data_IF_978623415080
#
_entry.id   IF_978623415080
#
_cell.length_a   1.000
_cell.length_b   1.000
_cell.length_c   1.000
_cell.angle_alpha   90.00
_cell.angle_beta   90.00
_cell.angle_gamma   90.00
#
_symmetry.space_group_name_H-M   'P 1'
#
loop_
_entity.id
_entity.type
_entity.pdbx_description
1 polymer ?
#
# COMPACT_ATOMS: atom_id res chain seq x y z
N UNK A 1 -55.78 50.30 0.02
CA UNK A 1 -55.10 49.62 -1.60
C UNK A 1 -56.23 49.47 -2.36
N UNK A 2 -56.03 49.93 -4.15
CA UNK A 2 -56.68 49.78 -5.06
C UNK A 2 -56.76 48.26 -5.22
N UNK A 3 -58.05 47.64 -6.11
CA UNK A 3 -58.06 46.19 -6.69
C UNK A 3 -56.83 45.46 -7.19
N UNK A 4 -56.65 46.44 -8.28
CA UNK A 4 -54.90 46.05 -8.89
C UNK A 4 -54.09 45.75 -8.24
N UNK A 5 -53.46 46.68 -7.45
CA UNK A 5 -52.64 46.35 -6.24
C UNK A 5 -52.98 45.51 -5.26
N UNK A 6 -54.17 45.22 -4.49
CA UNK A 6 -54.58 43.99 -3.90
C UNK A 6 -54.02 42.71 -4.71
N UNK A 7 -54.40 42.73 -5.65
CA UNK A 7 -54.23 41.88 -7.14
C UNK A 7 -52.68 41.87 -6.94
N UNK A 8 -51.70 42.46 -6.99
CA UNK A 8 -50.60 42.20 -7.77
C UNK A 8 -49.71 41.77 -6.16
N UNK A 9 -50.56 42.42 -4.91
CA UNK A 9 -49.59 42.06 -3.71
C UNK A 9 -49.77 40.56 -3.13
N UNK A 10 -50.95 40.09 -3.72
CA UNK A 10 -51.56 38.64 -3.33
C UNK A 10 -50.70 37.84 -3.95
N UNK A 11 -50.40 38.01 -5.17
CA UNK A 11 -49.34 37.36 -6.41
C UNK A 11 -48.02 37.44 -5.76
N UNK A 12 -47.64 38.15 -5.76
CA UNK A 12 -46.39 38.67 -4.87
C UNK A 12 -46.05 37.93 -3.83
N UNK A 13 -46.99 37.81 -2.72
CA UNK A 13 -46.82 36.99 -1.49
C UNK A 13 -47.11 35.65 -1.59
N UNK A 14 -48.20 35.44 -2.51
CA UNK A 14 -47.59 33.69 -3.34
C UNK A 14 -46.11 33.33 -3.66
N UNK A 15 -45.83 33.88 -4.42
CA UNK A 15 -44.49 33.62 -5.05
C UNK A 15 -43.23 33.50 -3.66
N UNK A 16 -43.32 34.52 -2.43
CA UNK A 16 -42.94 34.70 -1.91
C UNK A 16 -42.70 33.33 -0.56
N UNK A 17 -44.20 33.03 -0.59
CA UNK A 17 -44.76 31.46 0.23
C UNK A 17 -43.66 30.18 -0.34
N UNK A 18 -43.91 30.53 -1.44
CA UNK A 18 -43.00 29.37 -2.54
C UNK A 18 -42.02 29.29 -1.96
N UNK A 19 -41.15 29.94 -2.37
CA UNK A 19 -39.58 30.77 -2.13
C UNK A 19 -39.54 30.46 -0.47
N UNK A 20 -40.29 30.65 0.10
CA UNK A 20 -40.00 30.41 1.67
C UNK A 20 -39.84 29.29 1.92
N UNK A 21 -41.30 28.38 1.64
CA UNK A 21 -41.19 26.82 1.65
C UNK A 21 -40.08 26.30 0.69
N UNK A 22 -39.56 26.51 -0.36
CA UNK A 22 -38.57 25.52 -0.71
C UNK A 22 -37.35 25.53 0.22
N UNK A 23 -36.95 27.36 0.49
CA UNK A 23 -35.82 27.32 1.62
C UNK A 23 -35.88 26.88 2.48
N UNK A 24 -36.98 26.26 3.00
CA UNK A 24 -37.29 25.66 4.47
C UNK A 24 -36.69 24.15 4.09
N UNK A 25 -37.48 23.27 3.14
CA UNK A 25 -36.71 22.13 2.69
C UNK A 25 -35.14 22.25 2.29
N UNK A 26 -35.06 23.16 2.01
CA UNK A 26 -33.53 22.98 1.29
C UNK A 26 -32.69 22.78 3.22
N UNK A 27 -33.15 23.64 3.60
CA UNK A 27 -32.73 23.50 5.18
C UNK A 27 -32.77 21.86 5.85
N UNK A 28 -33.80 21.00 5.86
CA UNK A 28 -34.03 20.10 6.10
C UNK A 28 -33.32 18.48 5.04
N UNK A 29 -32.68 19.42 4.32
CA UNK A 29 -32.58 18.48 3.20
C UNK A 29 -30.90 18.61 3.21
N UNK A 30 -30.62 19.51 3.91
CA UNK A 30 -29.09 20.08 3.83
C UNK A 30 -27.98 18.42 4.70
N UNK A 31 -27.16 17.70 4.84
CA UNK A 31 -26.43 16.91 5.45
C UNK A 31 -26.32 16.98 6.88
N UNK A 32 -25.81 17.98 7.36
CA UNK A 32 -25.66 18.69 8.82
C UNK A 32 -27.22 18.35 9.50
N UNK A 33 -27.94 18.51 8.71
CA UNK A 33 -29.31 18.19 9.33
C UNK A 33 -30.25 17.14 9.60
N UNK A 34 -29.59 16.39 8.61
CA UNK A 34 -29.73 14.79 8.41
C UNK A 34 -29.03 13.95 9.32
N UNK A 35 -27.75 14.35 9.35
CA UNK A 35 -26.97 14.19 10.65
C UNK A 35 -27.47 14.47 11.99
N UNK A 36 -28.02 15.53 11.87
CA UNK A 36 -28.85 15.61 13.44
C UNK A 36 -29.89 15.16 13.84
N UNK A 37 -30.63 14.85 12.78
CA UNK A 37 -32.04 13.55 13.15
C UNK A 37 -31.96 12.36 12.80
N UNK A 38 -30.58 12.23 12.76
CA UNK A 38 -30.14 10.59 12.49
C UNK A 38 -29.48 10.28 13.90
N UNK A 39 -29.60 9.11 14.51
CA UNK A 39 -29.12 8.21 15.26
C UNK A 39 -29.22 8.75 17.27
N UNK A 40 -28.71 8.21 18.04
CA UNK A 40 -28.84 8.40 19.24
C UNK A 40 -27.34 9.13 19.71
N UNK A 41 -27.42 10.73 19.71
CA UNK A 41 -26.72 11.48 19.63
C UNK A 41 -26.61 11.72 21.58
N UNK A 42 -25.52 12.12 21.55
CA UNK A 42 -24.82 12.62 23.56
C UNK A 42 -24.18 13.92 23.44
N UNK A 43 -24.16 14.52 24.76
CA UNK A 43 -23.32 15.25 24.82
C UNK A 43 -23.78 16.86 24.27
N UNK A 44 -22.66 17.36 24.08
CA UNK A 44 -22.74 18.81 23.65
C UNK A 44 -23.83 18.88 21.91
N UNK A 45 -23.21 17.64 21.18
CA UNK A 45 -24.13 17.55 19.69
C UNK A 45 -25.33 17.04 20.43
N UNK A 46 -25.82 16.61 21.14
CA UNK A 46 -27.40 16.31 21.20
C UNK A 46 -28.15 17.45 22.03
N UNK A 47 -27.23 18.62 22.96
CA UNK A 47 -27.99 19.54 22.89
C UNK A 47 -28.11 20.70 22.03
N UNK A 48 -26.80 20.63 20.89
CA UNK A 48 -27.57 21.55 19.70
C UNK A 48 -28.70 20.60 18.55
N UNK A 49 -28.53 19.63 18.58
CA UNK A 49 -29.69 18.69 18.16
C UNK A 49 -31.11 19.50 18.46
N UNK A 50 -30.94 19.31 19.58
CA UNK A 50 -32.94 19.67 20.41
C UNK A 50 -32.82 21.11 19.93
N UNK A 51 -31.59 22.21 19.73
CA UNK A 51 -31.64 23.55 19.54
C UNK A 51 -32.21 24.07 18.40
N UNK A 52 -31.45 23.17 17.49
CA UNK A 52 -32.03 22.90 15.64
C UNK A 52 -33.43 22.74 15.96
N UNK A 53 -33.38 21.50 16.98
CA UNK A 53 -35.33 21.28 16.23
C UNK A 53 -35.70 22.14 16.74
N UNK A 54 -35.93 22.53 17.75
CA UNK A 54 -36.71 23.47 18.26
C UNK A 54 -37.01 24.90 17.65
N UNK A 55 -35.97 25.40 16.99
CA UNK A 55 -35.78 26.85 16.20
C UNK A 55 -36.18 26.53 14.85
N UNK A 56 -36.64 24.96 14.15
CA UNK A 56 -37.03 24.57 12.74
C UNK A 56 -38.55 24.35 13.05
N UNK A 57 -39.12 24.14 14.05
CA UNK A 57 -40.54 23.80 14.88
C UNK A 57 -40.82 24.91 15.11
N UNK A 58 -40.36 26.26 15.62
CA UNK A 58 -40.98 27.67 15.95
C UNK A 58 -40.64 28.13 14.02
N UNK A 59 -39.73 27.67 13.37
CA UNK A 59 -39.95 28.19 11.75
C UNK A 59 -41.23 27.85 10.88
N UNK A 60 -41.13 26.33 11.63
CA UNK A 60 -42.47 26.08 10.59
C UNK A 60 -43.76 26.62 11.31
N UNK A 61 -43.86 26.65 12.57
CA UNK A 61 -45.25 27.56 13.44
C UNK A 61 -45.15 28.68 12.45
N UNK A 62 -44.14 29.10 12.42
CA UNK A 62 -44.67 30.58 12.05
C UNK A 62 -44.48 31.07 10.75
N UNK A 63 -44.22 30.30 9.67
CA UNK A 63 -44.63 29.89 8.49
C UNK A 63 -46.10 29.32 8.08
N UNK A 64 -46.40 28.70 8.93
CA UNK A 64 -48.06 28.13 8.74
C UNK A 64 -48.72 29.12 8.92
N UNK A 65 -48.77 30.02 10.20
CA UNK A 65 -49.37 31.18 10.64
C UNK A 65 -49.44 32.39 9.58
N UNK A 66 -48.48 32.26 8.62
CA UNK A 66 -48.15 33.37 7.72
C UNK A 66 -48.89 32.96 6.74
N UNK A 67 -48.91 31.69 6.22
CA UNK A 67 -49.51 30.60 4.93
C UNK A 67 -51.07 30.92 5.60
N UNK A 68 -51.36 30.88 6.71
CA UNK A 68 -52.82 30.95 7.27
C UNK A 68 -53.39 31.80 7.32
N UNK A 69 -52.71 33.50 7.15
CA UNK A 69 -53.01 34.15 7.17
C UNK A 69 -53.21 35.02 5.77
N UNK A 70 -51.91 34.31 4.68
CA UNK A 70 -52.51 34.83 3.61
C UNK A 70 -53.28 33.69 3.18
N UNK A 71 -53.58 32.78 2.80
CA UNK A 71 -54.56 31.88 2.55
C UNK A 71 -56.25 32.86 2.88
N UNK A 72 -56.30 33.25 4.17
CA UNK A 72 -57.76 34.18 4.47
C UNK A 72 -58.02 35.49 3.82
N UNK A 73 -56.85 35.81 3.35
CA UNK A 73 -56.76 36.87 2.41
C UNK A 73 -57.08 36.42 1.38
N UNK A 74 -56.61 35.72 0.70
CA UNK A 74 -56.83 34.78 -0.72
C UNK A 74 -58.19 34.51 -0.79
N UNK A 75 -59.06 33.84 0.51
CA UNK A 75 -60.19 33.50 0.08
C UNK A 75 -61.04 34.46 0.07
N UNK A 76 -60.79 35.51 0.95
CA UNK A 76 -61.59 36.85 0.98
C UNK A 76 -61.79 37.58 -0.07
N UNK A 77 -60.60 37.42 -0.95
CA UNK A 77 -60.24 38.00 -2.08
C UNK A 77 -61.15 37.01 -3.48
N UNK A 78 -61.20 36.03 -3.49
CA UNK A 78 -62.16 34.79 -4.43
C UNK A 78 -63.47 35.13 -3.96
N UNK A 79 -64.18 35.23 -2.28
CA UNK A 79 -65.63 35.33 -2.30
C UNK A 79 -66.04 36.54 -2.66
N UNK A 80 -65.23 37.58 -3.33
CA UNK A 80 -65.75 38.88 -3.78
C UNK A 80 -65.19 38.88 -4.89
N UNK A 81 -65.68 38.91 -6.18
CA UNK A 81 -65.64 39.41 -7.61
C UNK A 81 -65.36 40.94 -7.46
N UNK A 82 -66.33 41.52 -6.51
CA UNK A 82 -66.45 43.35 -7.12
C UNK A 82 -65.84 43.48 -5.48
N UNK A 83 -65.39 43.62 -4.92
CA UNK A 83 -65.04 43.99 -3.23
C UNK A 83 -65.04 45.41 -3.19
N UNK A 84 -65.91 45.55 -2.50
CA UNK A 84 -66.57 47.14 -1.90
C UNK A 84 -65.86 48.01 -1.21
N UNK A 85 -65.95 49.08 -0.60
CA UNK A 85 -64.76 49.90 0.24
C UNK A 85 -64.29 48.89 1.57
N UNK A 86 -65.33 48.20 2.54
CA UNK A 86 -65.15 47.49 3.71
C UNK A 86 -64.35 46.63 3.47
N UNK A 87 -64.71 45.48 2.30
CA UNK A 87 -63.74 44.70 2.02
C UNK A 87 -62.46 45.17 1.39
N UNK A 88 -62.10 46.10 1.04
CA UNK A 88 -60.42 46.31 0.47
C UNK A 88 -59.95 46.90 1.69
N UNK A 89 -60.60 47.24 2.73
CA UNK A 89 -59.92 47.73 3.86
C UNK A 89 -59.17 46.96 4.84
N UNK A 90 -60.45 45.76 4.54
CA UNK A 90 -59.53 44.65 5.50
C UNK A 90 -58.69 43.54 4.61
N UNK A 91 -58.59 43.46 3.56
CA UNK A 91 -57.68 42.98 2.51
C UNK A 91 -56.30 44.05 3.07
N UNK A 92 -56.58 45.37 2.92
CA UNK A 92 -55.57 45.95 2.97
C UNK A 92 -54.69 45.72 4.40
N UNK A 93 -55.89 45.83 5.39
CA UNK A 93 -55.12 45.51 6.68
C UNK A 93 -54.33 43.73 7.15
N UNK A 94 -54.81 42.75 6.43
CA UNK A 94 -54.75 41.55 6.35
C UNK A 94 -52.98 41.10 5.29
N UNK A 95 -53.23 42.25 4.44
CA UNK A 95 -51.74 42.65 3.48
C UNK A 95 -50.45 43.17 3.80
N UNK A 96 -50.97 44.47 5.17
CA UNK A 96 -50.15 45.21 5.81
C UNK A 96 -50.04 46.06 6.88
N UNK A 97 -51.42 45.29 7.59
CA UNK A 97 -51.29 45.61 8.87
C UNK A 97 -50.85 44.16 9.45
N UNK A 98 -51.46 44.23 11.24
CA UNK A 98 -50.49 43.27 12.16
C UNK A 98 -51.43 42.22 12.03
N UNK A 99 -51.38 41.07 11.58
CA UNK A 99 -52.10 40.42 11.06
C UNK A 99 -51.88 38.39 11.31
N UNK A 100 -50.95 38.20 11.68
CA UNK A 100 -49.99 37.11 12.05
C UNK A 100 -50.37 36.69 13.53
N UNK A 101 -50.98 36.16 14.27
CA UNK A 101 -51.26 35.79 15.33
C UNK A 101 -50.34 34.78 15.44
N UNK A 102 -48.90 35.69 17.03
CA UNK A 102 -48.07 34.87 17.50
C UNK A 102 -49.25 34.14 18.95
N UNK A 103 -48.80 32.71 19.27
CA UNK A 103 -48.68 32.26 20.27
C UNK A 103 -49.00 33.43 21.46
N UNK A 104 -49.68 33.45 22.24
CA UNK A 104 -49.49 34.10 23.40
C UNK A 104 -48.53 33.87 24.27
N UNK A 105 -47.76 34.20 24.62
CA UNK A 105 -46.37 34.09 25.81
C UNK A 105 -47.13 33.47 26.74
N UNK A 106 -46.94 32.38 26.94
CA UNK A 106 -47.66 31.92 28.99
C UNK A 106 -47.33 32.77 29.95
N UNK A 107 -48.12 33.42 30.67
CA UNK A 107 -47.60 34.21 31.38
C UNK A 107 -47.48 33.13 32.74
N UNK A 108 -46.85 32.97 33.78
CA UNK A 108 -46.61 32.29 34.67
C UNK A 108 -48.12 32.64 35.70
N UNK A 109 -48.19 31.99 36.23
CA UNK A 109 -49.36 31.62 37.14
C UNK A 109 -49.34 33.04 38.21
N UNK A 110 -48.34 33.26 38.48
CA UNK A 110 -47.41 34.54 39.69
C UNK A 110 -47.64 35.64 39.02
N UNK A 111 -47.91 36.33 37.92
CA UNK A 111 -47.74 36.89 37.07
C UNK A 111 -49.24 36.97 36.04
N UNK A 112 -49.92 35.79 36.48
CA UNK A 112 -51.06 36.64 36.18
C UNK A 112 -52.13 37.65 36.53
N UNK A 113 -53.05 38.28 35.89
CA UNK A 113 -54.20 39.43 36.93
C UNK A 113 -55.44 38.68 36.33
N UNK A 114 -56.26 38.86 36.94
CA UNK A 114 -57.66 38.27 37.28
C UNK A 114 -58.63 38.88 35.40
N UNK A 115 -57.94 40.03 35.27
CA UNK A 115 -58.25 40.58 33.75
C UNK A 115 -57.52 41.37 32.95
N UNK A 116 -55.79 40.46 33.06
CA UNK A 116 -55.34 40.79 31.93
C UNK A 116 -55.47 39.68 30.83
N UNK A 117 -55.83 40.00 29.36
CA UNK A 117 -56.04 38.66 28.34
C UNK A 117 -54.37 38.58 28.24
N UNK A 118 -54.09 37.79 27.85
CA UNK A 118 -52.71 37.64 26.91
C UNK A 118 -52.33 38.55 25.56
N UNK A 119 -51.48 39.22 25.72
CA UNK A 119 -51.16 40.12 24.73
C UNK A 119 -50.92 39.67 23.71
N UNK A 120 -51.98 39.91 22.63
CA UNK A 120 -51.67 38.75 21.41
C UNK A 120 -50.67 39.82 20.42
N UNK A 121 -49.53 39.50 20.74
CA UNK A 121 -48.60 39.40 19.95
C UNK A 121 -48.79 39.59 18.50
N UNK A 122 -49.40 40.40 17.20
CA UNK A 122 -49.62 40.20 16.21
C UNK A 122 -48.39 40.99 15.28
N UNK A 123 -47.75 40.25 14.46
CA UNK A 123 -46.94 40.83 13.53
C UNK A 123 -47.53 41.04 11.98
N UNK A 124 -47.26 41.64 11.37
CA UNK A 124 -47.22 41.85 9.76
C UNK A 124 -46.28 40.95 9.19
N UNK A 125 -47.08 40.73 8.17
CA UNK A 125 -46.16 39.25 6.92
C UNK A 125 -44.87 39.91 6.72
N UNK A 126 -44.05 40.86 6.87
CA UNK A 126 -43.56 41.32 6.28
C UNK A 126 -42.50 40.97 7.53
N UNK A 127 -42.92 41.79 9.03
CA UNK A 127 -42.14 41.07 10.28
C UNK A 127 -42.01 39.52 10.67
N UNK A 128 -43.29 38.96 10.20
CA UNK A 128 -43.22 37.46 9.96
C UNK A 128 -41.79 36.73 9.19
N UNK A 129 -41.99 37.75 8.21
CA UNK A 129 -40.45 37.05 6.89
C UNK A 129 -39.28 37.44 7.78
N UNK A 130 -39.17 39.01 8.27
CA UNK A 130 -37.87 39.39 9.03
C UNK A 130 -38.06 38.33 10.50
N UNK A 131 -38.52 37.63 10.81
CA UNK A 131 -38.54 36.50 12.04
C UNK A 131 -38.00 35.52 11.30
N UNK A 132 -39.35 34.86 10.73
CA UNK A 132 -38.13 33.58 9.65
C UNK A 132 -37.10 33.30 9.71
N UNK A 133 -36.51 34.52 8.19
CA UNK A 133 -35.13 34.69 8.10
C UNK A 133 -34.11 34.85 9.28
N UNK A 134 -34.24 35.48 10.41
CA UNK A 134 -33.37 35.53 11.12
C UNK A 134 -32.95 33.85 11.71
N UNK A 135 -34.34 33.05 12.18
CA UNK A 135 -34.28 32.32 12.71
C UNK A 135 -33.86 30.86 11.97
N UNK A 136 -33.97 31.39 10.27
CA UNK A 136 -33.13 30.59 9.34
C UNK A 136 -32.32 30.52 9.18
N UNK A 137 -31.03 31.96 9.10
CA UNK A 137 -29.80 32.01 9.09
C UNK A 137 -29.23 31.55 10.27
N UNK A 138 -29.57 32.06 11.62
CA UNK A 138 -29.60 31.17 12.83
C UNK A 138 -28.98 29.63 12.54
N UNK A 139 -30.13 29.03 12.23
CA UNK A 139 -30.51 27.53 12.45
C UNK A 139 -29.79 27.02 11.10
N UNK A 140 -29.41 27.63 9.94
CA UNK A 140 -28.90 27.10 8.43
C UNK A 140 -27.08 27.36 8.90
N UNK A 141 -26.54 28.46 9.97
CA UNK A 141 -25.43 28.59 10.17
C UNK A 141 -25.09 27.23 10.74
N UNK A 142 -25.76 27.01 12.46
CA UNK A 142 -25.40 26.13 13.12
C UNK A 142 -25.33 24.93 12.79
N UNK A 143 -26.21 24.18 11.55
CA UNK A 143 -26.30 23.43 10.83
C UNK A 143 -25.11 22.73 9.88
N UNK A 144 -24.74 23.83 9.30
CA UNK A 144 -23.11 23.90 8.65
C UNK A 144 -22.01 23.61 9.24
N UNK A 145 -22.35 24.33 10.42
CA UNK A 145 -21.10 24.13 11.63
C UNK A 145 -20.88 22.87 11.43
N UNK A 146 -21.79 22.58 12.04
CA UNK A 146 -21.96 20.66 12.09
C UNK A 146 -21.63 19.90 11.36
N UNK A 147 -22.03 19.95 9.92
CA UNK A 147 -21.48 19.83 9.24
C UNK A 147 -19.79 19.65 8.67
N UNK A 148 -19.85 20.99 8.78
CA UNK A 148 -18.20 20.98 8.62
C UNK A 148 -17.45 20.36 9.69
N UNK A 149 -17.71 20.35 10.75
CA UNK A 149 -16.92 19.68 12.14
C UNK A 149 -16.84 18.11 11.51
N UNK A 150 -18.23 17.16 10.86
CA UNK A 150 -18.37 16.13 11.21
C UNK A 150 -17.69 15.79 10.17
N UNK A 151 -17.77 16.14 8.82
CA UNK A 151 -17.28 16.29 7.71
C UNK A 151 -15.90 15.87 7.88
N UNK A 152 -15.05 16.71 8.53
CA UNK A 152 -13.48 16.71 8.55
C UNK A 152 -13.21 15.66 9.71
N UNK A 153 -13.96 15.54 10.69
CA UNK A 153 -13.75 14.72 11.56
C UNK A 153 -13.45 13.03 10.80
N UNK A 154 -14.58 12.80 10.14
CA UNK A 154 -14.75 11.34 9.68
C UNK A 154 -13.66 11.39 8.38
N UNK A 155 -13.38 12.62 7.45
CA UNK A 155 -12.58 12.33 6.63
C UNK A 155 -10.87 11.65 7.78
N UNK A 156 -10.45 12.22 8.46
CA UNK A 156 -9.68 12.22 9.47
C UNK A 156 -9.56 10.55 10.03
N UNK A 157 -10.73 10.31 10.36
CA UNK A 157 -10.99 8.87 10.86
C UNK A 157 -10.68 7.49 9.60
N UNK A 158 -11.05 8.05 8.53
CA UNK A 158 -11.20 7.42 7.48
C UNK A 158 -9.54 6.85 7.36
N UNK A 159 -9.05 8.35 7.68
CA UNK A 159 -7.43 8.47 7.10
C UNK A 159 -6.24 7.19 8.44
N UNK A 160 -7.19 7.86 9.43
CA UNK A 160 -6.44 6.48 10.29
C UNK A 160 -6.86 5.36 10.19
N UNK A 161 -8.30 5.15 9.87
CA UNK A 161 -8.37 3.35 9.86
C UNK A 161 -7.87 2.60 8.45
N UNK A 162 -7.06 3.57 7.00
CA UNK A 162 -7.01 3.16 6.33
C UNK A 162 -5.34 2.78 6.86
N UNK A 163 -4.41 3.52 7.58
CA UNK A 163 -3.34 3.83 8.16
C UNK A 163 -2.81 2.33 8.84
N UNK A 164 -4.25 2.47 9.77
CA UNK A 164 -4.56 1.34 10.80
C UNK A 164 -4.17 -0.02 9.74
N UNK A 165 -4.82 -0.44 8.98
CA UNK A 165 -5.14 -1.92 7.56
C UNK A 165 -3.96 -1.35 7.38
N UNK A 166 -3.55 -0.53 6.76
CA UNK A 166 -1.96 -1.29 6.19
C UNK A 166 -0.57 -1.22 7.34
N UNK A 167 -0.70 -1.46 8.23
CA UNK A 167 0.37 -1.75 9.30
C UNK A 167 -0.18 -3.29 9.66
N UNK A 168 -1.34 -3.17 9.78
CA UNK A 168 -1.74 -4.65 10.16
C UNK A 168 -1.67 -5.60 9.47
N UNK A 169 -1.63 -5.34 7.81
CA UNK A 169 -1.35 -6.19 6.59
C UNK A 169 0.50 -6.53 6.69
N UNK A 170 1.10 -5.88 6.81
CA UNK A 170 2.47 -5.76 7.26
C UNK A 170 2.90 -6.63 8.36
N UNK A 171 2.23 -6.15 9.68
CA UNK A 171 2.42 -7.47 11.03
C UNK A 171 2.08 -9.14 10.30
N UNK A 172 0.58 -9.15 9.79
CA UNK A 172 0.43 -10.11 9.48
C UNK A 172 1.39 -10.80 8.59
N UNK A 173 1.50 -10.49 7.44
CA UNK A 173 2.77 -10.86 6.88
C UNK A 173 4.40 -10.93 7.63
N UNK A 174 4.73 -10.56 8.60
CA UNK A 174 5.74 -10.82 9.39
C UNK A 174 5.62 -11.96 9.99
N UNK A 175 3.98 -12.29 10.74
CA UNK A 175 3.78 -13.15 11.73
C UNK A 175 3.73 -12.40 13.07
N UNK A 176 3.82 -11.19 12.97
CA UNK A 176 3.88 -11.03 14.35
C UNK A 176 3.13 -10.09 14.92
N UNK A 177 2.80 -10.58 16.21
CA UNK A 177 1.44 -9.52 16.81
C UNK A 177 1.61 -8.30 17.62
N UNK A 178 1.48 -7.33 17.12
CA UNK A 178 2.39 -6.18 17.55
C UNK A 178 1.48 -5.52 19.39
N UNK A 179 1.84 -5.32 20.18
CA UNK A 179 0.81 -4.92 20.97
C UNK A 179 0.84 -3.55 21.15
N UNK A 180 1.20 -2.59 20.18
CA UNK A 180 1.05 -0.83 19.94
C UNK A 180 -0.01 -0.87 18.78
N UNK A 181 0.05 -1.99 17.95
CA UNK A 181 -1.26 -1.89 16.80
C UNK A 181 -2.61 -2.32 17.47
N UNK A 182 -1.98 -3.40 18.76
CA UNK A 182 -3.63 -3.53 19.25
C UNK A 182 -3.75 -1.91 20.13
N UNK A 183 -3.16 -1.44 20.73
CA UNK A 183 -3.68 -0.32 21.68
C UNK A 183 -3.83 1.15 20.73
N UNK A 184 -3.56 1.12 19.70
CA UNK A 184 -3.76 1.90 19.09
C UNK A 184 -4.99 1.66 17.68
N UNK A 185 -5.23 0.87 17.82
CA UNK A 185 -6.52 0.04 17.15
C UNK A 185 -7.50 0.53 18.05
N UNK A 186 -7.74 0.41 19.51
CA UNK A 186 -8.51 0.34 20.51
C UNK A 186 -8.92 1.64 20.92
N UNK A 187 -7.88 2.79 20.85
CA UNK A 187 -7.80 4.01 20.66
C UNK A 187 -8.74 4.84 19.39
N UNK A 188 -8.30 4.40 18.46
CA UNK A 188 -9.03 4.98 17.04
C UNK A 188 -10.48 3.99 17.16
N UNK A 189 -10.81 3.38 18.04
CA UNK A 189 -11.90 2.59 17.92
C UNK A 189 -13.43 3.45 18.64
N UNK A 190 -12.39 3.80 20.02
CA UNK A 190 -12.53 4.61 21.01
C UNK A 190 -13.09 6.13 20.73
N UNK A 191 -12.25 6.82 19.47
CA UNK A 191 -11.91 7.80 19.07
C UNK A 191 -13.25 8.05 17.60
N UNK A 192 -13.64 6.88 17.35
CA UNK A 192 -14.66 6.56 16.21
C UNK A 192 -15.98 6.83 16.81
N UNK A 193 -16.00 6.42 18.06
CA UNK A 193 -16.92 6.05 18.44
C UNK A 193 -17.83 7.28 19.04
N UNK A 194 -16.78 8.24 19.53
CA UNK A 194 -17.30 9.61 19.99
C UNK A 194 -17.36 10.11 18.74
N UNK A 195 -16.71 10.46 17.50
CA UNK A 195 -16.57 11.06 16.50
C UNK A 195 -18.55 10.42 15.49
N UNK A 196 -19.35 9.72 16.08
CA UNK A 196 -20.48 8.98 15.55
C UNK A 196 -21.62 9.90 16.51
N UNK A 197 -21.03 9.74 18.06
CA UNK A 197 -21.99 10.18 18.95
C UNK A 197 -22.09 11.63 19.73
N UNK A 198 -20.90 11.94 19.76
CA UNK A 198 -21.17 13.25 20.17
C UNK A 198 -19.35 14.32 19.23
N UNK A 199 -19.54 14.21 18.04
CA UNK A 199 -18.35 14.55 17.31
C UNK A 199 -18.31 16.37 17.87
N UNK A 200 -19.26 16.96 18.21
CA UNK A 200 -19.04 18.63 18.70
C UNK A 200 -17.72 18.41 19.98
N UNK A 201 -18.38 17.37 20.84
CA UNK A 201 -17.18 17.37 21.50
C UNK A 201 -15.42 17.12 21.52
N UNK A 202 -15.61 17.09 20.30
CA UNK A 202 -14.15 17.19 19.30
C UNK A 202 -14.00 18.30 18.63
N UNK A 203 -14.59 19.42 18.73
CA UNK A 203 -15.02 20.72 18.34
C UNK A 203 -14.30 22.01 19.47
N UNK A 204 -13.57 23.16 18.64
CA UNK A 204 -13.04 24.08 19.50
C UNK A 204 -13.15 25.50 18.89
N UNK A 205 -14.43 25.97 18.91
CA UNK A 205 -14.76 27.43 18.69
C UNK A 205 -15.67 27.37 17.19
N UNK A 206 -15.77 26.21 17.02
CA UNK A 206 -16.55 25.86 15.56
C UNK A 206 -15.53 24.71 14.85
N UNK A 207 -14.20 24.57 15.39
CA UNK A 207 -13.43 24.04 14.38
C UNK A 207 -13.47 23.16 14.95
N UNK A 208 -13.01 21.51 14.15
CA UNK A 208 -12.72 20.20 14.40
C UNK A 208 -11.00 20.08 15.34
N UNK A 209 -11.72 19.51 16.22
CA UNK A 209 -10.02 18.92 16.68
C UNK A 209 -9.60 17.64 16.44
N UNK A 210 -8.90 17.26 15.51
CA UNK A 210 -8.42 16.26 14.88
C UNK A 210 -6.76 15.82 15.46
N UNK A 211 -6.31 16.81 16.64
CA UNK A 211 -5.55 15.91 17.66
C UNK A 211 -4.88 14.72 17.93
N UNK A 212 -5.83 13.97 18.27
CA UNK A 212 -5.99 12.90 18.85
C UNK A 212 -5.93 11.76 17.72
N UNK A 213 -6.42 12.16 16.75
CA UNK A 213 -6.64 11.19 15.27
C UNK A 213 -5.11 11.61 14.56
N UNK A 214 -4.55 12.59 14.44
CA UNK A 214 -3.40 13.03 13.65
C UNK A 214 -2.17 12.32 14.72
N UNK A 215 -2.23 12.39 15.81
CA UNK A 215 -1.12 11.61 16.86
C UNK A 215 -1.25 10.17 17.23
N UNK A 216 -2.26 9.76 16.23
CA UNK A 216 -2.48 8.38 15.97
C UNK A 216 -2.20 7.77 14.60
N UNK A 217 -2.71 8.64 13.44
CA UNK A 217 -1.86 8.52 12.57
C UNK A 217 -0.09 8.42 12.06
N UNK A 218 0.23 9.62 12.64
CA UNK A 218 2.01 9.66 13.54
C UNK A 218 2.65 8.44 13.98
N UNK A 219 1.88 7.79 15.06
CA UNK A 219 2.26 6.49 15.26
C UNK A 219 2.07 5.39 14.62
N UNK A 220 1.33 5.49 14.27
CA UNK A 220 1.16 4.35 12.92
C UNK A 220 2.01 4.27 11.85
N UNK A 221 2.20 5.55 11.69
CA UNK A 221 3.36 5.92 10.73
C UNK A 221 4.72 5.36 11.20
N UNK A 222 4.85 5.73 11.95
CA UNK A 222 6.16 5.40 12.99
C UNK A 222 6.17 3.61 13.19
N UNK A 223 5.49 2.96 13.55
CA UNK A 223 5.15 1.77 13.16
C UNK A 223 5.27 0.73 11.93
N UNK A 224 4.76 1.85 10.67
CA UNK A 224 4.92 1.39 9.63
C UNK A 224 6.08 1.18 9.37
N UNK A 225 6.94 2.31 9.62
CA UNK A 225 8.53 2.19 9.27
C UNK A 225 9.06 1.29 9.92
N UNK A 226 8.72 0.95 11.60
CA UNK A 226 9.42 -0.10 11.80
C UNK A 226 9.10 -1.77 10.93
N UNK A 227 8.31 -1.57 10.81
CA UNK A 227 7.57 -3.28 10.17
C UNK A 227 8.12 -3.27 8.54
N UNK A 228 8.01 -2.25 8.17
CA UNK A 228 8.48 -2.34 6.77
C UNK A 228 10.11 -2.44 6.92
N UNK A 229 11.13 -1.99 7.46
CA UNK A 229 12.28 -1.90 7.69
C UNK A 229 12.90 -3.35 8.65
N UNK A 230 11.47 -4.34 9.15
CA UNK A 230 11.88 -5.64 9.21
C UNK A 230 11.53 -6.82 8.01
N UNK A 231 10.16 -5.86 7.53
CA UNK A 231 10.53 -6.80 6.10
C UNK A 231 11.77 -6.78 5.21
N UNK A 232 12.12 -6.07 4.84
CA UNK A 232 13.64 -5.48 4.06
C UNK A 232 14.53 -6.28 4.64
N UNK A 233 14.53 -6.08 6.08
CA UNK A 233 16.01 -7.17 6.54
C UNK A 233 15.47 -9.29 6.02
N UNK A 234 14.58 -9.36 6.65
CA UNK A 234 13.90 -10.24 5.77
C UNK A 234 13.69 -11.15 4.58
N UNK A 235 13.50 -10.23 4.17
CA UNK A 235 13.35 -10.14 2.54
C UNK A 235 15.15 -10.28 1.81
N UNK A 236 16.07 -9.18 2.35
CA UNK A 236 17.04 -9.40 2.29
C UNK A 236 18.21 -10.40 2.53
N UNK A 237 17.81 -10.82 3.75
CA UNK A 237 18.36 -12.45 4.47
C UNK A 237 17.96 -13.44 3.35
N UNK A 238 16.42 -13.48 2.57
CA UNK A 238 15.79 -14.50 2.59
C UNK A 238 16.48 -14.54 0.71
N UNK A 239 16.77 -13.67 0.04
CA UNK A 239 17.46 -13.22 -1.20
C UNK A 239 19.01 -13.75 -1.36
N UNK A 240 19.80 -13.94 -0.06
CA UNK A 240 21.05 -14.09 0.61
C UNK A 240 21.31 -15.75 0.40
N UNK A 241 20.70 -16.09 0.93
CA UNK A 241 20.40 -17.18 1.56
C UNK A 241 19.98 -18.05 0.07
N UNK A 242 19.29 -17.54 -0.43
CA UNK A 242 19.17 -18.40 -2.15
C UNK A 242 20.18 -17.79 -3.14
N UNK A 243 20.92 -16.66 -3.03
CA UNK A 243 22.05 -17.03 -3.58
C UNK A 243 23.36 -17.80 -3.56
N UNK A 244 23.06 -17.78 -1.86
CA UNK A 244 24.03 -18.99 -1.19
C UNK A 244 23.66 -20.03 -1.87
N UNK A 245 22.47 -20.79 -1.81
CA UNK A 245 22.00 -21.64 -2.26
C UNK A 245 22.11 -22.08 -4.12
N UNK A 246 22.55 -21.51 -4.62
CA UNK A 246 22.80 -21.30 -6.22
C UNK A 246 24.38 -21.62 -6.34
N UNK A 247 24.72 -20.81 -5.17
CA UNK A 247 26.73 -20.71 -5.47
C UNK A 247 27.10 -22.55 -5.07
N UNK A 248 26.29 -22.95 -3.70
CA UNK A 248 26.39 -24.34 -3.25
C UNK A 248 26.02 -25.76 -4.59
N UNK A 249 25.01 -25.01 -5.39
CA UNK A 249 24.38 -25.94 -6.06
C UNK A 249 25.61 -25.70 -7.36
N UNK A 250 26.27 -24.58 -7.67
CA UNK A 250 27.59 -25.00 -8.57
C UNK A 250 28.55 -25.67 -8.00
N UNK A 251 29.09 -26.04 -7.09
CA UNK A 251 29.61 -26.41 -6.36
C UNK A 251 29.62 -27.79 -6.47
N UNK A 252 28.00 -28.18 -6.20
CA UNK A 252 27.92 -29.85 -6.64
C UNK A 252 27.71 -30.01 -7.84
N UNK A 253 27.79 -29.53 -9.19
CA UNK A 253 28.18 -29.20 -10.14
C UNK A 253 29.35 -29.90 -10.81
N UNK A 254 30.13 -28.57 -10.07
CA UNK A 254 32.23 -29.07 -10.24
C UNK A 254 32.46 -30.18 -9.34
N UNK A 255 31.74 -30.82 -8.39
CA UNK A 255 32.25 -31.68 -7.84
C UNK A 255 32.07 -33.25 -8.99
N UNK A 256 30.49 -33.51 -9.13
CA UNK A 256 29.85 -34.21 -10.43
C UNK A 256 30.83 -34.39 -11.14
N UNK A 257 31.53 -33.21 -12.15
CA UNK A 257 32.46 -33.01 -12.93
C UNK A 257 33.29 -33.15 -12.63
N UNK A 258 34.08 -33.06 -11.90
CA UNK A 258 35.44 -33.59 -11.44
C UNK A 258 35.44 -35.32 -10.94
N UNK A 259 34.51 -35.72 -10.64
CA UNK A 259 34.33 -37.16 -10.67
C UNK A 259 34.30 -38.03 -11.95
N UNK A 260 33.54 -37.21 -12.57
CA UNK A 260 33.01 -37.98 -14.17
C UNK A 260 34.93 -38.06 -15.01
N UNK A 261 35.39 -36.81 -14.68
CA UNK A 261 36.60 -36.23 -15.69
C UNK A 261 37.79 -37.81 -14.81
N UNK A 262 37.42 -37.31 -13.44
CA UNK A 262 38.55 -38.81 -12.66
C UNK A 262 38.12 -40.46 -12.85
N UNK A 263 37.19 -40.82 -13.30
CA UNK A 263 36.64 -42.11 -13.50
C UNK A 263 37.26 -41.47 -15.18
N UNK A 264 37.09 -41.22 -15.86
CA UNK A 264 37.90 -41.10 -17.39
C UNK A 264 39.46 -41.29 -17.49
N UNK A 265 39.55 -40.85 -16.59
CA UNK A 265 41.04 -40.56 -16.37
C UNK A 265 41.56 -42.38 -16.10
N UNK A 266 41.09 -42.56 -15.10
CA UNK A 266 41.59 -44.20 -14.29
C UNK A 266 41.52 -44.97 -15.48
N UNK A 267 40.51 -44.65 -16.18
CA UNK A 267 40.45 -45.94 -17.51
C UNK A 267 41.60 -45.58 -18.42
N UNK A 268 41.69 -44.57 -19.14
CA UNK A 268 42.84 -43.62 -20.10
C UNK A 268 43.96 -43.59 -19.74
N UNK A 269 44.31 -43.56 -18.86
CA UNK A 269 45.68 -43.11 -18.19
C UNK A 269 46.43 -43.93 -17.49
N UNK A 270 47.41 -44.15 -17.76
CA UNK A 270 48.44 -45.37 -16.83
C UNK A 270 48.40 -44.55 -15.61
N UNK A 271 48.50 -45.27 -14.20
CA UNK A 271 48.94 -44.59 -12.91
C UNK A 271 49.02 -42.91 -13.41
N UNK A 272 47.81 -42.53 -13.29
CA UNK A 272 47.46 -40.88 -13.58
C UNK A 272 48.26 -40.34 -11.96
N UNK A 273 48.60 -39.39 -11.62
CA UNK A 273 48.85 -38.55 -9.99
C UNK A 273 47.16 -37.53 -10.16
N UNK A 274 46.81 -37.41 -9.00
CA UNK A 274 45.13 -37.04 -9.16
C UNK A 274 45.23 -36.17 -8.15
N UNK A 275 44.59 -35.09 -8.07
CA UNK A 275 44.26 -34.24 -6.58
C UNK A 275 42.99 -34.89 -6.30
N UNK A 276 43.05 -34.39 -4.71
CA UNK A 276 42.16 -35.42 -4.38
C UNK A 276 40.54 -34.65 -4.45
N UNK A 277 39.89 -35.00 -5.05
CA UNK A 277 38.26 -34.19 -5.17
C UNK A 277 37.66 -33.93 -3.60
N UNK A 278 37.45 -32.77 -3.17
CA UNK A 278 36.33 -32.51 -1.84
C UNK A 278 35.13 -32.60 -2.23
N UNK A 279 34.34 -33.26 -1.03
CA UNK A 279 32.97 -33.59 -0.99
C UNK A 279 32.50 -32.54 -0.20
N UNK A 280 32.58 -31.04 -0.34
CA UNK A 280 32.03 -29.74 0.60
C UNK A 280 30.63 -29.25 0.00
N UNK A 281 29.86 -29.85 -0.83
CA UNK A 281 28.43 -29.33 -1.09
C UNK A 281 27.92 -29.65 0.32
N UNK A 282 27.60 -30.79 0.65
CA UNK A 282 27.12 -31.62 1.30
C UNK A 282 26.70 -30.84 2.66
N UNK A 283 28.48 -30.37 3.41
CA UNK A 283 28.25 -29.68 4.38
C UNK A 283 28.36 -28.06 4.59
N UNK A 284 28.24 -27.35 3.37
CA UNK A 284 27.43 -26.15 2.79
C UNK A 284 25.68 -26.43 3.52
N UNK A 285 25.15 -27.03 2.54
CA UNK A 285 23.69 -27.48 2.64
C UNK A 285 23.59 -27.62 3.88
N UNK A 286 24.17 -28.17 4.83
CA UNK A 286 24.19 -28.72 6.22
C UNK A 286 24.16 -27.15 7.39
N UNK A 287 24.90 -26.40 7.03
CA UNK A 287 25.25 -24.81 7.02
C UNK A 287 24.18 -24.42 6.76
N UNK A 288 23.76 -23.98 5.87
CA UNK A 288 23.07 -23.34 5.17
C UNK A 288 21.85 -23.54 5.94
N UNK A 289 20.82 -24.66 5.56
CA UNK A 289 20.10 -25.32 6.49
C UNK A 289 20.15 -24.85 8.06
N UNK A 290 21.11 -24.88 8.73
CA UNK A 290 21.45 -24.37 10.11
C UNK A 290 20.79 -22.58 9.99
N UNK A 291 21.88 -22.00 9.22
CA UNK A 291 21.70 -20.48 9.21
C UNK A 291 20.12 -20.21 8.46
N UNK A 292 19.34 -20.78 8.19
CA UNK A 292 17.76 -20.65 7.98
C UNK A 292 16.63 -20.75 9.24
N UNK A 293 17.25 -21.78 10.23
CA UNK A 293 16.69 -21.73 11.62
C UNK A 293 16.61 -20.56 12.80
N UNK A 294 17.91 -19.68 11.91
CA UNK A 294 18.65 -18.74 13.08
C UNK A 294 17.55 -17.33 13.42
N UNK A 295 16.82 -16.91 12.19
CA UNK A 295 15.64 -15.36 12.58
C UNK A 295 14.88 -16.00 13.84
N UNK A 296 14.92 -14.75 14.13
CA UNK A 296 14.61 -14.30 15.71
C UNK A 296 15.38 -14.35 16.89
N UNK A 297 16.34 -16.07 16.81
CA UNK A 297 17.11 -15.91 17.95
C UNK A 297 18.37 -15.29 17.74
N UNK A 298 19.48 -14.73 16.66
CA UNK A 298 19.92 -13.66 16.81
C UNK A 298 19.99 -12.05 16.16
N UNK A 299 20.46 -10.92 16.11
CA UNK A 299 20.27 -10.35 15.43
C UNK A 299 20.52 -10.07 14.05
N UNK A 300 20.03 -9.20 12.97
CA UNK A 300 19.83 -9.61 11.47
C UNK A 300 21.74 -9.12 11.07
N UNK A 301 22.36 -8.14 11.84
CA UNK A 301 23.34 -7.95 11.66
C UNK A 301 24.37 -9.24 11.70
N UNK A 302 24.10 -9.85 12.68
CA UNK A 302 25.34 -11.35 12.34
C UNK A 302 24.71 -12.52 11.99
N UNK A 303 23.42 -12.23 11.59
CA UNK A 303 22.86 -13.08 10.50
C UNK A 303 23.21 -12.41 9.11
N UNK A 304 23.75 -11.24 8.75
CA UNK A 304 24.23 -11.08 8.05
C UNK A 304 25.65 -11.58 7.48
N UNK A 305 26.41 -11.20 8.66
CA UNK A 305 27.50 -11.88 8.77
C UNK A 305 28.22 -13.29 8.72
N UNK A 306 27.28 -14.16 9.58
CA UNK A 306 26.99 -15.60 9.15
C UNK A 306 26.59 -16.21 7.23
N UNK A 307 25.73 -15.17 7.04
CA UNK A 307 25.35 -15.37 5.44
C UNK A 307 26.57 -15.31 4.80
N UNK A 308 27.68 -13.97 4.90
CA UNK A 308 28.81 -13.73 3.91
C UNK A 308 29.81 -14.85 4.22
N UNK A 309 30.07 -15.20 5.51
CA UNK A 309 30.75 -16.42 5.73
C UNK A 309 30.59 -17.43 5.22
N UNK A 310 29.47 -17.83 4.63
CA UNK A 310 28.91 -19.20 4.25
C UNK A 310 29.11 -18.85 2.71
N UNK A 311 28.61 -17.63 1.86
CA UNK A 311 28.75 -17.08 0.49
C UNK A 311 30.66 -17.57 0.58
N UNK A 312 31.43 -16.63 1.21
CA UNK A 312 32.53 -16.97 1.43
C UNK A 312 33.06 -18.25 0.78
N UNK A 313 33.09 -19.19 2.10
CA UNK A 313 33.05 -20.70 2.42
C UNK A 313 32.70 -21.31 0.58
N UNK A 314 31.58 -21.26 0.04
CA UNK A 314 30.81 -21.56 -1.03
C UNK A 314 31.72 -21.25 -2.09
N UNK A 315 32.08 -20.39 -2.23
CA UNK A 315 33.39 -19.61 -3.12
C UNK A 315 34.66 -20.31 -3.79
N UNK A 316 35.21 -19.84 -2.19
CA UNK A 316 36.72 -21.04 -1.80
C UNK A 316 36.18 -22.41 -2.34
N UNK A 317 35.11 -23.17 -1.73
CA UNK A 317 34.37 -24.29 -2.12
C UNK A 317 34.72 -24.91 -3.56
N UNK A 318 33.98 -23.94 -4.30
CA UNK A 318 33.75 -24.04 -5.82
C UNK A 318 35.07 -24.15 -6.56
N UNK A 319 36.08 -22.60 -6.28
CA UNK A 319 37.18 -22.41 -6.92
C UNK A 319 38.11 -23.50 -6.46
N UNK A 320 38.53 -24.42 -5.48
CA UNK A 320 39.10 -25.49 -5.53
C UNK A 320 38.53 -26.67 -6.03
N UNK A 321 37.18 -26.48 -5.78
CA UNK A 321 36.88 -28.04 -6.70
C UNK A 321 37.18 -27.89 -8.48
N UNK A 322 36.94 -26.40 -8.85
CA UNK A 322 36.97 -26.45 -10.10
C UNK A 322 38.20 -26.04 -10.78
N UNK A 323 39.36 -26.32 -10.06
CA UNK A 323 40.68 -26.01 -9.94
C UNK A 323 41.06 -27.34 -10.05
N UNK A 324 40.67 -28.19 -8.93
CA UNK A 324 40.66 -29.85 -9.28
C UNK A 324 40.17 -30.39 -10.70
N UNK A 325 38.84 -30.21 -11.05
CA UNK A 325 38.34 -30.94 -12.28
C UNK A 325 39.52 -29.85 -13.38
N UNK A 326 39.81 -29.07 -13.40
CA UNK A 326 41.12 -28.57 -14.39
C UNK A 326 41.95 -29.39 -14.32
N UNK A 327 42.87 -29.79 -13.56
CA UNK A 327 43.85 -30.57 -13.03
C UNK A 327 43.79 -32.08 -14.12
N UNK A 328 42.59 -32.28 -13.79
CA UNK A 328 42.05 -33.79 -14.03
C UNK A 328 41.55 -33.83 -15.44
N UNK A 329 40.98 -33.17 -15.91
CA UNK A 329 40.77 -32.89 -17.09
C UNK A 329 41.75 -32.62 -18.21
N UNK A 330 43.19 -32.02 -17.35
CA UNK A 330 44.04 -31.29 -18.55
C UNK A 330 45.00 -32.85 -18.59
N UNK A 331 44.70 -33.75 -18.27
CA UNK A 331 45.39 -34.93 -18.23
C UNK A 331 44.99 -35.78 -19.58
N UNK A 332 43.74 -35.68 -19.81
CA UNK A 332 42.66 -36.19 -21.12
C UNK A 332 43.25 -35.06 -22.44
N UNK A 333 43.30 -33.80 -21.92
CA UNK A 333 43.67 -33.15 -22.64
C UNK A 333 45.00 -32.86 -23.46
N UNK A 334 45.68 -32.87 -22.35
CA UNK A 334 47.25 -33.85 -23.06
C UNK A 334 47.12 -35.00 -23.86
N UNK A 335 47.07 -35.81 -23.46
CA UNK A 335 46.47 -36.91 -24.49
C UNK A 335 45.92 -36.23 -25.36
N UNK A 336 45.19 -36.32 -25.81
CA UNK A 336 44.67 -35.63 -27.17
C UNK A 336 45.87 -34.96 -27.96
N UNK A 337 46.34 -33.89 -27.15
CA UNK A 337 47.31 -32.85 -27.57
C UNK A 337 48.95 -33.85 -28.17
N UNK A 338 49.24 -34.40 -27.70
CA UNK A 338 49.89 -35.29 -27.59
C UNK A 338 49.78 -36.20 -29.03
N UNK A 339 48.83 -36.85 -29.16
CA UNK A 339 47.94 -37.59 -30.65
C UNK A 339 48.13 -36.11 -31.36
N UNK A 340 47.37 -35.70 -31.52
CA UNK A 340 47.34 -34.46 -32.47
C UNK A 340 49.26 -33.85 -33.36
N UNK A 341 49.72 -33.67 -31.97
CA UNK A 341 51.12 -33.18 -32.30
C UNK A 341 51.85 -34.70 -33.46
N UNK A 342 52.07 -35.91 -32.93
CA UNK A 342 51.87 -36.94 -33.41
C UNK A 342 52.00 -36.58 -35.00
N UNK A 343 50.76 -36.66 -35.29
CA UNK A 343 49.97 -36.91 -36.28
C UNK A 343 50.36 -35.25 -37.50
N UNK A 344 50.64 -34.10 -36.17
CA UNK A 344 51.21 -32.97 -37.32
C UNK A 344 52.95 -32.88 -37.80
N UNK A 345 53.72 -33.99 -36.77
CA UNK A 345 54.67 -34.54 -36.94
C UNK A 345 55.11 -35.83 -37.96
N UNK A 346 54.29 -36.42 -38.23
CA UNK A 346 53.88 -37.65 -39.35
C UNK A 346 53.84 -36.70 -40.54
N UNK A 347 53.22 -35.67 -40.78
CA UNK A 347 52.67 -34.96 -42.25
C UNK A 347 53.97 -34.02 -42.29
N UNK A 348 54.94 -33.51 -41.26
CA UNK A 348 56.00 -32.86 -41.44
C UNK A 348 57.22 -33.98 -42.10
N UNK A 349 57.02 -35.03 -41.78
CA UNK A 349 58.13 -36.00 -42.14
C UNK A 349 57.78 -36.44 -43.58
N UNK A 350 56.81 -36.93 -44.10
CA UNK A 350 56.21 -36.79 -45.11
C UNK A 350 56.85 -35.28 -45.96
N UNK A 351 56.51 -34.45 -45.91
CA UNK A 351 57.12 -33.27 -46.59
C UNK A 351 57.93 -33.08 -47.10
N UNK A 352 59.26 -33.60 -45.96
CA UNK A 352 60.65 -33.44 -46.12
C UNK A 352 61.21 -35.04 -46.70
N UNK A 353 60.40 -35.65 -47.35
CA UNK A 353 60.56 -36.60 -48.03
C UNK A 353 61.26 -37.81 -47.22
N UNK A 354 61.03 -37.96 -46.16
CA UNK A 354 61.56 -39.31 -45.20
C UNK A 354 60.37 -40.23 -44.79
N UNK A 355 59.49 -40.07 -45.60
CA UNK A 355 57.91 -41.38 -45.33
C UNK A 355 58.44 -43.07 -45.78
N UNK A 356 59.62 -42.61 -46.09
CA UNK A 356 60.29 -44.57 -46.29
C UNK A 356 61.11 -44.82 -45.47
N UNK A 357 61.41 -44.23 -44.65
CA UNK A 357 62.63 -44.02 -43.57
C UNK A 357 62.06 -44.94 -42.50
N UNK A 358 62.72 -46.33 -42.46
CA UNK A 358 62.43 -47.46 -41.87
C UNK A 358 62.17 -46.78 -39.97
N UNK A 359 63.33 -46.19 -39.77
CA UNK A 359 63.66 -45.91 -38.39
C UNK A 359 62.59 -44.50 -37.73
N UNK A 360 62.23 -43.64 -38.31
CA UNK A 360 61.44 -43.09 -38.35
C UNK A 360 59.95 -43.76 -38.15
N UNK A 361 59.98 -44.36 -39.53
CA UNK A 361 58.06 -45.37 -39.20
C UNK A 361 58.07 -46.19 -37.94
N UNK A 362 59.20 -46.59 -37.30
CA UNK A 362 59.38 -47.52 -36.23
C UNK A 362 59.11 -46.91 -35.13
N UNK A 363 59.69 -45.51 -34.84
CA UNK A 363 59.59 -44.60 -33.89
C UNK A 363 57.84 -43.88 -33.79
N UNK A 364 57.10 -43.47 -34.97
CA UNK A 364 56.07 -43.33 -35.46
C UNK A 364 55.43 -44.67 -34.78
N UNK A 365 55.47 -45.35 -34.80
CA UNK A 365 54.49 -46.94 -34.43
C UNK A 365 54.31 -47.15 -33.29
N UNK A 366 56.06 -46.84 -33.00
CA UNK A 366 55.90 -46.58 -30.91
C UNK A 366 55.21 -45.98 -30.36
N UNK A 367 55.56 -44.63 -30.93
CA UNK A 367 54.69 -43.54 -30.15
C UNK A 367 53.07 -43.52 -30.24
N UNK A 368 52.93 -43.61 -31.78
CA UNK A 368 51.02 -44.16 -31.78
C UNK A 368 50.65 -45.40 -30.95
N UNK A 369 51.25 -46.55 -31.00
CA UNK A 369 50.99 -47.69 -29.78
C UNK A 369 50.60 -46.81 -28.62
N UNK A 370 51.77 -46.77 -28.25
CA UNK A 370 51.55 -45.71 -26.81
C UNK A 370 50.46 -44.81 -26.00
N UNK A 371 50.12 -43.90 -27.41
CA UNK A 371 48.66 -42.82 -27.49
C UNK A 371 47.60 -43.88 -27.66
N UNK A 372 47.60 -44.62 -28.40
CA UNK A 372 45.79 -45.11 -28.47
C UNK A 372 45.53 -46.49 -28.06
N UNK A 373 46.76 -47.26 -27.36
CA UNK A 373 46.71 -47.86 -25.81
C UNK A 373 45.31 -47.54 -25.04
N UNK A 374 44.49 -47.95 -24.45
CA UNK A 374 43.82 -47.60 -23.00
C UNK A 374 44.44 -48.61 -22.10
N UNK A 375 44.93 -48.31 -20.73
CA UNK A 375 45.59 -47.25 -20.46
C UNK A 375 46.73 -46.83 -21.13
N UNK A 376 46.51 -45.34 -21.30
CA UNK A 376 48.17 -44.50 -22.09
C UNK A 376 48.94 -44.19 -20.93
N UNK A 377 50.29 -44.44 -21.26
CA UNK A 377 51.54 -43.66 -20.60
C UNK A 377 51.68 -42.72 -20.80
N UNK A 378 51.15 -41.55 -20.40
CA UNK A 378 51.66 -40.34 -21.25
C UNK A 378 53.09 -39.63 -20.57
N UNK A 379 53.98 -40.39 -19.95
CA UNK A 379 55.38 -40.07 -19.41
C UNK A 379 56.16 -40.40 -20.74
N UNK A 380 55.87 -41.73 -20.34
CA UNK A 380 56.48 -42.61 -21.82
C UNK A 380 56.48 -42.26 -23.15
N UNK A 381 54.75 -41.96 -23.64
CA UNK A 381 54.46 -41.52 -24.52
C UNK A 381 55.08 -40.15 -25.19
N UNK A 382 55.41 -39.02 -24.23
CA UNK A 382 56.09 -37.53 -24.19
C UNK A 382 57.36 -37.94 -24.58
N UNK A 383 58.11 -39.02 -24.30
CA UNK A 383 59.45 -39.37 -24.20
C UNK A 383 59.45 -39.85 -25.39
N UNK A 384 58.69 -40.63 -25.94
CA UNK A 384 58.77 -40.95 -27.66
C UNK A 384 58.44 -40.49 -28.47
N UNK A 385 57.35 -39.25 -28.67
CA UNK A 385 57.43 -38.37 -29.39
C UNK A 385 58.04 -37.39 -29.50
N UNK A 386 59.22 -37.29 -28.30
CA UNK A 386 59.99 -35.91 -28.40
C UNK A 386 61.46 -36.76 -28.91
N UNK A 387 61.84 -38.28 -28.53
CA UNK A 387 62.73 -38.68 -29.71
C UNK A 387 62.26 -38.75 -31.13
N UNK A 388 61.16 -38.85 -31.39
CA UNK A 388 60.47 -38.89 -32.94
C UNK A 388 60.96 -37.58 -33.45
N UNK A 389 60.31 -36.75 -32.59
CA UNK A 389 60.80 -34.94 -33.36
C UNK A 389 62.18 -34.85 -33.64
N UNK A 390 62.95 -34.82 -32.33
CA UNK A 390 64.05 -34.77 -32.26
C UNK A 390 65.41 -35.43 -33.78
N UNK A 391 64.39 -37.12 -34.09
CA UNK A 391 64.92 -37.40 -35.32
C UNK A 391 64.23 -37.03 -36.33
N UNK A 392 63.50 -36.44 -36.46
CA UNK A 392 62.95 -35.48 -38.00
C UNK A 392 63.80 -34.24 -38.19
N UNK A 393 64.38 -33.75 -37.03
CA UNK A 393 64.87 -32.37 -36.99
C UNK A 393 66.21 -32.50 -37.23
N UNK A 394 67.38 -34.05 -36.93
CA UNK A 394 68.40 -34.37 -37.15
C UNK A 394 68.26 -34.42 -38.62
N UNK A 395 67.63 -35.24 -39.13
CA UNK A 395 67.61 -35.80 -40.65
C UNK A 395 67.47 -34.66 -41.77
N UNK A 396 66.82 -33.57 -41.07
CA UNK A 396 66.00 -32.47 -41.74
C UNK A 396 67.80 -31.30 -41.80
N UNK A 397 68.56 -31.60 -40.34
CA UNK A 397 69.80 -30.73 -40.93
C UNK A 397 70.75 -31.11 -41.58
N UNK A 398 70.88 -32.65 -41.71
CA UNK A 398 71.44 -33.17 -42.27
C UNK A 398 71.30 -33.33 -44.10
N UNK A 399 70.15 -32.48 -44.57
CA UNK A 399 69.82 -32.75 -45.51
C UNK A 399 70.01 -31.23 -46.24
N UNK A 400 70.35 -30.42 -45.32
CA UNK A 400 70.71 -28.94 -45.47
C UNK A 400 72.42 -28.88 -45.75
N UNK A 401 73.21 -29.91 -45.48
CA UNK A 401 75.03 -30.05 -45.94
C UNK A 401 74.78 -30.87 -47.30
#
# INVERSE_FOLDING_TARGET
>A
MARDEVDAALRYLRDEKERISATLLDLEDHQGYRLLSGASLTGETARLQTEVRTRTLALWDLFDRYSGTLGAAEELRARHNRPGQPVLAELTRLLTGPSVELPAKEVPLEQRTLLAAPAETRLTLKDAVARMTALFEESARMVAGVDAVWSALLTALEEAEADRRAVAGLAAGLGESDPGLARLGAELDAAGAVVRTDPLSLSHGGRPDTTRLVAARTALAGLRGRLEEAVRLRDGFAARCQEVQDLIGRVREAERRAYRARDEVLVKIAAPVLPDIPILARALDERLAGLRQLPGRRSWQDLAALAADLERAAGDALARTEEAAALITGLLDRREELRGRLEAYRVKAARLGHAEDAELAELYDRARGLLWTSPCDLRKATMTLSGYQQAISSRAKGTER
#
